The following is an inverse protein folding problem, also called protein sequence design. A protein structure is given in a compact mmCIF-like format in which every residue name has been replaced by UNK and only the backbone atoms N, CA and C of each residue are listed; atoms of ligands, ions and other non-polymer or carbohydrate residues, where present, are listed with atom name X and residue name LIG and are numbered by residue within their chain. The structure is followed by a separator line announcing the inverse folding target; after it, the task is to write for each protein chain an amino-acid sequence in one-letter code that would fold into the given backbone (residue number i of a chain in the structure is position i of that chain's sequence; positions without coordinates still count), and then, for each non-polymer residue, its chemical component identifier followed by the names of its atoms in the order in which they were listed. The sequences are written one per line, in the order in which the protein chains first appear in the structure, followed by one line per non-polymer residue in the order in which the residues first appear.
data_IF_212865891595
#
_entry.id   IF_212865891595
#
_cell.length_a   1.000
_cell.length_b   1.000
_cell.length_c   1.000
_cell.angle_alpha   90.00
_cell.angle_beta   90.00
_cell.angle_gamma   90.00
#
_symmetry.space_group_name_H-M   'P 1'
#
loop_
_entity.id
_entity.type
_entity.pdbx_description
1 polymer ?
#
# COMPACT_ATOMS: atom_id res chain seq x y z
N UNK A 1 8.84 -2.63 25.29
CA UNK A 1 7.90 -2.23 24.01
C UNK A 1 6.32 -2.13 23.88
N UNK A 2 5.49 -1.44 24.11
CA UNK A 2 4.03 -1.46 23.74
C UNK A 2 3.35 -2.31 22.78
N UNK A 3 2.10 -3.26 22.40
CA UNK A 3 1.07 -3.34 22.23
C UNK A 3 -0.01 -3.71 21.53
N UNK A 4 -0.66 -3.20 20.46
CA UNK A 4 -1.88 -3.28 20.62
C UNK A 4 -2.18 -4.62 19.08
N UNK A 5 -3.33 -5.44 19.79
CA UNK A 5 -3.46 -6.39 19.43
C UNK A 5 -4.94 -6.23 18.56
N UNK A 6 -5.37 -6.92 17.75
CA UNK A 6 -6.85 -7.14 17.12
C UNK A 6 -7.23 -8.34 18.02
N UNK A 7 -8.62 -7.90 18.76
CA UNK A 7 -9.37 -8.77 19.96
C UNK A 7 -9.38 -10.54 19.58
N UNK A 8 -9.44 -10.71 17.87
CA UNK A 8 -9.85 -12.23 17.30
C UNK A 8 -8.15 -12.67 17.50
N UNK A 9 -7.19 -12.42 18.06
CA UNK A 9 -5.79 -12.77 18.27
C UNK A 9 -5.06 -12.89 19.77
N UNK A 10 -6.28 -12.30 20.63
CA UNK A 10 -5.80 -12.50 21.66
C UNK A 10 -5.14 -13.64 22.26
N UNK A 11 -5.42 -14.80 21.72
CA UNK A 11 -4.56 -16.19 21.85
C UNK A 11 -3.58 -16.57 21.37
N UNK A 12 -3.12 -15.53 20.45
CA UNK A 12 -1.75 -15.96 19.78
C UNK A 12 -0.81 -14.75 20.01
N UNK A 13 -1.35 -13.50 21.36
CA UNK A 13 -0.50 -12.70 21.72
C UNK A 13 1.05 -13.14 22.33
N UNK A 14 1.17 -14.27 23.19
CA UNK A 14 2.58 -14.62 23.85
C UNK A 14 3.27 -15.22 22.71
N UNK A 15 3.36 -15.63 21.54
CA UNK A 15 3.15 -16.24 20.09
C UNK A 15 3.95 -15.05 19.26
N UNK A 16 2.78 -13.89 19.25
CA UNK A 16 3.47 -12.92 18.37
C UNK A 16 4.58 -12.43 19.26
N UNK A 17 4.31 -12.21 20.11
CA UNK A 17 5.42 -11.53 21.03
C UNK A 17 6.82 -12.23 21.34
N UNK A 18 7.00 -13.34 21.05
CA UNK A 18 7.91 -14.28 20.79
C UNK A 18 8.83 -13.95 19.76
N UNK A 19 7.93 -13.95 18.16
CA UNK A 19 8.10 -13.45 17.04
C UNK A 19 8.54 -12.31 17.04
N UNK A 20 8.20 -11.03 17.52
CA UNK A 20 8.83 -9.87 17.17
C UNK A 20 10.33 -9.67 18.35
N UNK A 21 10.21 -10.13 19.63
CA UNK A 21 11.38 -9.93 20.69
C UNK A 21 13.06 -10.91 19.52
N UNK A 22 12.02 -12.34 18.82
CA UNK A 22 13.17 -12.84 17.94
C UNK A 22 13.10 -12.49 16.77
N UNK A 23 12.81 -10.86 15.74
CA UNK A 23 12.64 -10.74 14.78
C UNK A 23 14.09 -10.57 14.21
N UNK A 24 15.37 -10.25 14.77
CA UNK A 24 16.49 -9.81 13.81
C UNK A 24 17.05 -11.38 13.38
N UNK A 25 16.62 -12.22 14.40
CA UNK A 25 17.86 -13.90 14.34
C UNK A 25 16.80 -14.74 13.52
N UNK A 26 15.22 -14.87 13.87
CA UNK A 26 14.17 -15.92 13.22
C UNK A 26 13.30 -15.22 11.82
N UNK A 27 12.83 -16.58 11.56
CA UNK A 27 11.72 -15.87 9.94
C UNK A 27 12.61 -15.82 8.96
N UNK A 28 11.18 -15.94 8.41
CA UNK A 28 11.93 -16.46 6.86
C UNK A 28 11.93 -14.55 6.04
N UNK A 29 12.90 -14.08 5.58
CA UNK A 29 13.04 -12.84 4.98
C UNK A 29 12.51 -12.95 3.28
N UNK A 30 11.03 -11.96 3.76
CA UNK A 30 10.07 -11.54 2.35
C UNK A 30 10.58 -10.39 1.73
N UNK A 31 10.70 -10.64 0.39
CA UNK A 31 11.54 -8.61 -0.08
C UNK A 31 12.81 -8.99 0.13
N UNK A 32 13.47 -7.92 -0.66
CA UNK A 32 14.85 -7.29 -0.42
C UNK A 32 15.54 -7.10 0.71
N UNK A 33 14.52 -6.74 2.05
CA UNK A 33 15.36 -6.52 3.12
C UNK A 33 15.97 -5.39 3.00
N UNK A 34 16.10 -4.47 2.48
CA UNK A 34 17.10 -3.11 2.08
C UNK A 34 16.62 -1.63 3.12
N UNK A 35 15.13 -1.34 2.93
CA UNK A 35 14.82 -0.18 3.88
C UNK A 35 13.83 -0.84 4.76
N UNK A 36 12.61 -1.37 4.69
CA UNK A 36 11.78 -2.07 5.62
C UNK A 36 12.35 -3.51 5.78
N UNK A 37 12.02 -4.65 6.55
CA UNK A 37 12.37 -5.64 6.67
C UNK A 37 11.05 -6.09 7.13
N UNK A 38 10.63 -7.30 6.23
CA UNK A 38 9.45 -7.76 6.30
C UNK A 38 9.93 -9.34 6.81
N UNK A 39 9.51 -10.22 7.63
CA UNK A 39 9.39 -11.66 7.75
C UNK A 39 8.30 -12.12 7.98
N UNK A 40 8.37 -13.77 7.15
CA UNK A 40 6.99 -14.12 7.70
C UNK A 40 7.14 -15.19 8.73
N UNK A 41 6.35 -15.56 9.65
CA UNK A 41 6.29 -16.39 10.84
C UNK A 41 4.85 -17.49 10.37
N UNK A 42 5.37 -18.85 11.14
CA UNK A 42 4.19 -19.87 11.28
C UNK A 42 3.69 -19.57 12.05
N UNK A 43 2.31 -19.36 12.42
CA UNK A 43 1.40 -19.18 13.57
C UNK A 43 0.55 -19.87 13.37
N UNK A 44 0.73 -21.57 14.13
CA UNK A 44 -0.65 -22.52 13.76
C UNK A 44 -0.90 -23.09 12.10
N UNK A 45 -2.14 -22.46 11.70
CA UNK A 45 -2.60 -22.71 10.84
C UNK A 45 -2.41 -21.59 9.30
N UNK A 46 -1.85 -20.55 10.38
CA UNK A 46 -1.69 -19.44 9.68
C UNK A 46 -0.65 -18.88 9.24
N UNK A 47 0.23 -17.99 8.09
CA UNK A 47 1.35 -17.30 7.99
C UNK A 47 1.18 -15.84 8.19
N UNK A 48 2.21 -15.43 8.90
CA UNK A 48 2.17 -13.63 9.23
C UNK A 48 2.94 -12.99 8.95
N UNK A 49 3.19 -12.22 8.55
CA UNK A 49 3.58 -11.21 8.30
C UNK A 49 4.42 -9.96 9.15
N UNK A 50 4.80 -9.89 9.48
CA UNK A 50 6.24 -8.67 10.64
C UNK A 50 7.03 -7.62 9.81
N UNK A 51 6.37 -6.65 9.35
CA UNK A 51 7.42 -5.59 8.63
C UNK A 51 7.67 -5.02 9.64
N UNK A 52 8.84 -4.65 9.94
CA UNK A 52 9.78 -3.75 10.61
C UNK A 52 10.24 -2.35 9.83
N UNK A 53 10.07 -1.03 10.48
CA UNK A 53 10.35 0.17 9.47
C UNK A 53 11.32 0.50 10.11
N UNK A 54 11.90 0.90 9.23
CA UNK A 54 13.24 1.99 9.46
C UNK A 54 13.09 3.10 10.40
N UNK A 55 14.14 3.36 11.43
CA UNK A 55 13.88 4.15 12.05
C UNK A 55 14.44 5.73 11.69
N UNK A 56 13.64 6.26 11.84
CA UNK A 56 13.41 7.80 11.14
C UNK A 56 14.94 8.66 11.26
N UNK A 57 15.33 9.11 10.86
CA UNK A 57 16.19 10.39 11.32
C UNK A 57 15.63 10.75 12.31
N UNK A 58 16.63 11.61 13.23
CA UNK A 58 16.67 12.64 14.62
C UNK A 58 15.44 13.28 14.42
N UNK A 59 14.97 14.58 13.59
CA UNK A 59 14.38 15.01 13.64
C UNK A 59 12.80 14.63 13.29
N UNK A 60 12.90 13.87 12.62
CA UNK A 60 11.43 13.12 12.34
C UNK A 60 11.19 12.20 13.42
N UNK A 61 12.25 11.40 14.85
CA UNK A 61 11.90 10.43 15.54
C UNK A 61 11.21 11.54 16.37
N UNK A 62 10.96 12.50 16.84
CA UNK A 62 10.99 13.82 17.68
C UNK A 62 9.56 14.00 16.96
N UNK A 63 9.54 14.18 15.91
CA UNK A 63 8.00 14.66 15.26
C UNK A 63 7.39 13.04 15.58
N UNK A 64 7.89 11.91 15.37
CA UNK A 64 6.55 10.63 15.74
C UNK A 64 6.50 10.68 17.36
N UNK A 65 7.72 11.33 18.30
CA UNK A 65 7.25 11.15 19.85
C UNK A 65 6.26 11.82 20.24
N UNK A 66 6.01 12.63 19.58
CA UNK A 66 5.17 14.47 19.87
C UNK A 66 4.18 14.65 19.44
N UNK A 67 4.21 14.45 17.85
CA UNK A 67 3.03 14.59 17.21
C UNK A 67 2.45 14.04 15.26
N UNK A 68 3.10 12.45 15.59
CA UNK A 68 2.68 12.28 14.41
C UNK A 68 2.99 10.28 14.92
N UNK A 69 1.54 9.48 14.87
CA UNK A 69 1.60 7.94 14.92
C UNK A 69 3.03 7.68 14.04
N UNK A 70 3.40 6.24 15.02
CA UNK A 70 4.53 5.33 13.72
C UNK A 70 3.70 5.05 12.58
N UNK A 71 4.92 4.51 11.91
CA UNK A 71 4.00 3.98 10.94
C UNK A 71 3.28 2.29 10.71
N UNK A 72 4.05 1.73 12.01
CA UNK A 72 3.25 0.55 12.16
C UNK A 72 1.78 0.79 12.95
N UNK A 73 1.55 1.58 13.82
CA UNK A 73 0.55 2.09 14.36
C UNK A 73 -0.07 2.46 12.93
N UNK A 74 -0.03 3.52 12.31
CA UNK A 74 -1.17 4.49 10.91
C UNK A 74 -1.24 2.49 10.61
N UNK A 75 -0.46 1.60 9.85
CA UNK A 75 -0.61 0.59 9.03
C UNK A 75 -1.87 -0.31 9.51
N UNK A 76 -1.30 -0.48 10.85
CA UNK A 76 -2.74 -1.18 11.33
C UNK A 76 -4.37 -0.33 11.74
N UNK A 77 -4.12 0.96 11.79
CA UNK A 77 -4.92 1.27 11.66
C UNK A 77 -5.95 2.18 10.64
N UNK A 78 -4.75 2.02 10.11
CA UNK A 78 -5.46 2.32 8.12
C UNK A 78 -6.07 0.98 8.05
N UNK A 79 -5.55 -0.21 8.09
CA UNK A 79 -6.26 -1.50 7.51
C UNK A 79 -7.21 -1.82 8.34
N UNK A 80 -7.60 -1.65 9.31
CA UNK A 80 -8.90 -2.14 10.18
C UNK A 80 -9.98 -0.33 9.66
N UNK A 81 -9.83 0.50 9.20
CA UNK A 81 -10.36 1.56 8.73
C UNK A 81 -10.76 0.66 7.46
N UNK A 82 -9.67 0.06 6.94
CA UNK A 82 -10.54 -0.21 4.78
C UNK A 82 -11.42 -1.57 5.39
N UNK A 83 -11.24 -2.23 6.01
CA UNK A 83 -12.06 -3.64 6.15
C UNK A 83 -13.24 -2.87 6.94
N UNK A 84 -13.48 -2.25 7.63
CA UNK A 84 -14.62 -1.40 8.36
C UNK A 84 -15.69 -0.80 6.63
N UNK A 85 -14.66 0.07 5.72
CA UNK A 85 -15.26 0.33 4.50
C UNK A 85 -15.53 -1.11 3.37
N UNK A 86 -15.16 -2.30 3.93
CA UNK A 86 -15.39 -3.03 2.89
C UNK A 86 -13.99 -3.02 1.77
N UNK A 87 -12.95 -2.35 2.23
CA UNK A 87 -12.15 -2.65 1.28
C UNK A 87 -10.83 -3.86 1.62
N UNK A 88 -10.60 -4.34 0.33
CA UNK A 88 -9.58 -5.66 1.12
C UNK A 88 -8.01 -4.62 1.44
N UNK A 89 -7.73 -5.77 1.92
CA UNK A 89 -6.46 -5.34 2.82
C UNK A 89 -6.12 -7.08 3.86
N UNK A 90 -4.84 -7.32 4.32
CA UNK A 90 -4.54 -8.10 4.77
C UNK A 90 -5.29 -8.07 6.43
N UNK A 91 -5.29 -9.04 7.12
CA UNK A 91 -6.30 -9.05 8.40
C UNK A 91 -5.22 -8.50 9.42
N UNK A 92 -5.43 -7.33 9.63
CA UNK A 92 -4.30 -6.75 10.61
C UNK A 92 -4.15 -7.08 12.11
N UNK A 93 -3.20 -7.89 12.45
CA UNK A 93 -3.41 -9.29 13.52
C UNK A 93 -2.80 -7.85 14.77
N UNK A 94 -2.12 -6.89 14.97
CA UNK A 94 -1.00 -5.97 15.83
C UNK A 94 -0.07 -5.26 15.38
N UNK A 95 0.10 -4.20 16.16
CA UNK A 95 1.20 -3.41 16.01
C UNK A 95 1.73 -3.51 17.47
N UNK A 96 3.14 -3.19 17.27
CA UNK A 96 4.06 -2.95 18.48
C UNK A 96 5.28 -1.97 17.81
N UNK A 97 5.20 -0.91 19.57
CA UNK A 97 6.59 0.38 19.46
C UNK A 97 7.24 0.35 20.29
N UNK A 98 8.31 0.30 20.18
CA UNK A 98 9.56 0.86 21.42
C UNK A 98 9.99 2.42 21.34
N UNK A 99 10.15 2.89 22.79
CA UNK A 99 10.02 4.53 22.08
C UNK A 99 10.98 4.10 23.57
N UNK A 100 12.34 5.28 22.83
CA UNK A 100 13.61 5.52 23.93
C UNK A 100 13.01 7.02 24.28
N UNK A 101 14.30 7.52 25.76
CA UNK A 101 14.43 8.96 25.44
C UNK A 101 14.64 10.22 24.48
N UNK A 102 15.08 9.60 22.99
CA UNK A 102 15.41 10.19 22.07
C UNK A 102 14.26 10.51 21.14
N UNK A 103 13.19 9.07 21.14
CA UNK A 103 12.31 8.90 20.65
C UNK A 103 12.04 7.70 19.77
N UNK A 104 10.88 7.42 19.08
CA UNK A 104 10.82 6.15 18.50
C UNK A 104 12.51 5.10 18.16
N UNK A 105 12.29 4.04 18.35
CA UNK A 105 13.66 2.86 18.39
C UNK A 105 13.09 2.20 17.48
N UNK A 106 12.07 1.70 17.73
CA UNK A 106 11.41 0.10 16.86
C UNK A 106 9.69 0.03 16.72
N UNK A 107 9.25 0.08 15.61
CA UNK A 107 8.18 -0.21 15.56
C UNK A 107 7.87 -1.38 14.49
N UNK A 108 6.32 -2.25 14.63
CA UNK A 108 6.22 -3.39 13.88
C UNK A 108 5.01 -3.58 13.39
N UNK A 109 4.55 -3.72 12.44
CA UNK A 109 2.70 -3.93 11.98
C UNK A 109 3.18 -5.35 11.50
N UNK A 110 1.97 -6.24 12.07
CA UNK A 110 1.75 -7.06 11.98
C UNK A 110 0.34 -8.01 11.59
N UNK A 111 0.44 -8.87 10.67
CA UNK A 111 -0.72 -8.66 9.49
C UNK A 111 -0.78 -10.00 9.62
N UNK A 112 -1.88 -10.98 8.69
CA UNK A 112 -2.01 -12.11 8.28
C UNK A 112 -1.06 -12.10 6.75
N UNK A 113 -0.59 -12.98 6.58
CA UNK A 113 0.00 -13.10 4.93
C UNK A 113 -0.90 -13.49 4.13
N UNK A 114 -1.20 -12.72 3.33
CA UNK A 114 -2.20 -12.78 1.77
C UNK A 114 -1.19 -13.80 0.80
N UNK A 115 -1.45 -14.60 0.33
CA UNK A 115 -0.93 -15.43 -0.97
C UNK A 115 -1.32 -14.74 -2.15
N UNK A 116 -1.11 -14.15 -2.77
CA UNK A 116 -2.02 -13.84 -3.98
C UNK A 116 -1.27 -14.30 -5.34
N UNK A 117 -2.17 -14.04 -6.76
CA UNK A 117 -1.72 -14.48 -8.01
C UNK A 117 -0.74 -14.02 -8.57
N UNK A 118 -1.24 -12.36 -8.44
CA UNK A 118 -0.25 -11.35 -8.81
C UNK A 118 -0.71 -10.00 -8.19
N UNK A 119 0.58 -9.16 -8.77
CA UNK A 119 0.15 -7.67 -8.31
C UNK A 119 -0.13 -6.86 -9.32
N UNK A 120 -0.85 -5.82 -9.31
CA UNK A 120 -0.95 -4.92 -10.44
C UNK A 120 0.65 -4.22 -11.21
N UNK A 121 1.54 -4.37 -10.61
CA UNK A 121 3.15 -4.54 -11.52
C UNK A 121 2.68 -5.40 -12.36
N UNK A 122 2.29 -6.41 -12.45
CA UNK A 122 2.42 -8.02 -13.67
C UNK A 122 1.59 -7.09 -15.24
N UNK A 123 0.57 -6.68 -14.88
CA UNK A 123 0.05 -6.16 -15.52
C UNK A 123 0.49 -4.94 -16.64
N UNK A 124 1.59 -4.10 -15.60
CA UNK A 124 2.55 -3.17 -16.12
C UNK A 124 3.62 -3.81 -17.04
N UNK A 125 3.61 -4.59 -16.50
CA UNK A 125 4.86 -5.50 -17.61
C UNK A 125 5.31 -6.65 -18.19
N UNK A 126 3.78 -7.10 -18.04
CA UNK A 126 2.79 -7.85 -19.19
C UNK A 126 1.75 -7.46 -19.72
N UNK A 127 1.55 -7.02 -21.02
CA UNK A 127 0.52 -6.59 -21.61
C UNK A 127 -0.34 -7.81 -22.33
N UNK A 128 0.50 -8.39 -22.12
CA UNK A 128 -0.01 -9.94 -22.86
C UNK A 128 -0.45 -10.79 -21.66
N UNK A 129 -0.74 -10.63 -20.51
CA UNK A 129 -1.51 -10.93 -19.21
C UNK A 129 -2.91 -11.48 -19.59
N UNK A 130 -3.42 -12.83 -19.15
CA UNK A 130 -4.27 -13.52 -19.89
C UNK A 130 -5.57 -12.55 -19.18
N UNK A 131 -6.62 -12.29 -19.64
CA UNK A 131 -7.54 -11.27 -19.17
C UNK A 131 -7.41 -9.91 -18.72
N UNK A 132 -6.33 -9.62 -19.20
CA UNK A 132 -5.69 -7.96 -18.75
C UNK A 132 -6.82 -6.88 -18.67
N UNK A 133 -7.15 -6.54 -19.89
CA UNK A 133 -8.39 -5.69 -19.73
C UNK A 133 -9.63 -6.31 -18.78
N UNK A 134 -10.05 -6.58 -18.52
CA UNK A 134 -11.08 -7.44 -17.61
C UNK A 134 -10.27 -6.77 -16.30
N UNK A 135 -9.21 -7.59 -16.01
CA UNK A 135 -8.58 -6.69 -14.37
C UNK A 135 -8.72 -5.73 -14.45
N UNK A 136 -7.96 -4.81 -15.24
CA UNK A 136 -7.96 -3.09 -15.40
C UNK A 136 -9.59 -2.70 -15.00
N UNK A 137 -10.40 -3.00 -15.31
CA UNK A 137 -11.77 -2.74 -15.34
C UNK A 137 -12.09 -2.96 -14.29
N UNK A 138 -12.17 -4.25 -13.56
CA UNK A 138 -11.96 -4.42 -11.79
C UNK A 138 -11.52 -3.51 -10.92
N UNK A 139 -10.28 -3.55 -11.21
CA UNK A 139 -9.19 -2.68 -10.56
C UNK A 139 -9.94 -1.36 -10.56
N UNK A 140 -10.00 -0.70 -11.25
CA UNK A 140 -10.79 0.69 -11.72
C UNK A 140 -12.13 0.72 -10.67
N UNK A 141 -13.08 -0.23 -11.46
CA UNK A 141 -13.96 -0.03 -9.83
C UNK A 141 -13.96 -0.09 -8.47
N UNK A 142 -12.81 -0.97 -8.24
CA UNK A 142 -12.15 -1.22 -6.69
C UNK A 142 -11.42 -0.05 -6.53
N UNK A 143 -10.87 1.02 -7.25
CA UNK A 143 -10.45 2.27 -6.93
C UNK A 143 -11.76 3.36 -7.00
N UNK A 144 -12.74 3.02 -7.82
CA UNK A 144 -13.64 4.12 -7.76
C UNK A 144 -14.23 4.25 -6.44
N UNK A 145 -14.69 2.61 -5.83
CA UNK A 145 -15.20 2.42 -4.53
C UNK A 145 -14.14 2.71 -3.10
N UNK A 146 -13.06 3.05 -3.82
CA UNK A 146 -12.06 3.49 -2.68
C UNK A 146 -12.16 5.03 -2.33
N UNK A 147 -12.62 5.52 -3.34
CA UNK A 147 -12.80 7.30 -3.48
C UNK A 147 -13.96 7.55 -2.51
N UNK A 148 -14.98 6.38 -3.15
CA UNK A 148 -16.19 6.66 -2.73
C UNK A 148 -16.19 6.59 -1.17
N UNK A 149 -15.24 6.40 -0.68
CA UNK A 149 -15.43 6.27 0.59
C UNK A 149 -14.11 7.51 1.18
N UNK A 150 -14.46 8.39 0.56
CA UNK A 150 -13.31 9.47 0.42
C UNK A 150 -11.65 9.00 1.21
N UNK A 151 -11.00 7.33 0.27
CA UNK A 151 -9.89 7.59 0.51
C UNK A 151 -8.99 7.70 -0.36
N UNK A 152 -7.84 8.62 0.06
CA UNK A 152 -6.98 8.70 -0.81
C UNK A 152 -5.75 7.89 -0.66
N UNK A 153 -5.19 7.14 -1.34
CA UNK A 153 -4.13 5.92 -0.88
C UNK A 153 -2.77 6.54 -1.55
N UNK A 154 -2.25 7.13 -1.03
CA UNK A 154 -0.80 8.09 -1.03
C UNK A 154 0.38 6.99 -1.52
N UNK A 155 0.45 5.89 -1.75
CA UNK A 155 1.38 4.57 -2.02
C UNK A 155 0.70 4.34 -2.94
N UNK A 156 -0.52 4.32 -3.91
CA UNK A 156 -1.17 3.77 -4.78
C UNK A 156 -0.13 3.41 -6.02
N UNK A 157 0.68 2.30 -5.96
CA UNK A 157 1.55 1.85 -6.81
C UNK A 157 1.78 0.53 -7.52
N UNK A 158 2.09 0.14 -8.41
CA UNK A 158 1.55 -1.20 -8.94
C UNK A 158 2.07 -2.20 -8.14
N UNK A 159 3.36 -2.29 -7.37
CA UNK A 159 3.71 -2.67 -6.65
C UNK A 159 2.97 -3.11 -5.23
N UNK A 160 1.99 -2.32 -4.66
CA UNK A 160 1.12 -2.04 -3.75
C UNK A 160 -0.68 -2.68 -3.53
N UNK A 161 -0.80 -3.04 -4.33
CA UNK A 161 -2.44 -3.89 -4.94
C UNK A 161 -1.80 -5.52 -5.21
N UNK A 162 -2.51 -6.41 -4.23
CA UNK A 162 -2.44 -7.70 -4.43
C UNK A 162 -3.75 -8.15 -5.09
N UNK A 163 -3.50 -8.61 -6.11
CA UNK A 163 -4.62 -9.85 -6.81
C UNK A 163 -4.72 -11.03 -6.42
N UNK A 164 -5.99 -11.48 -6.28
CA UNK A 164 -6.53 -12.83 -6.49
C UNK A 164 -7.78 -13.53 -7.33
N UNK A 165 -7.12 -14.11 -7.98
CA UNK A 165 -8.16 -14.48 -9.16
C UNK A 165 -8.95 -15.36 -8.41
N UNK A 166 -10.65 -14.76 -8.69
CA UNK A 166 -11.83 -15.86 -8.22
C UNK A 166 -12.15 -16.68 -9.71
N UNK A 167 -13.58 -17.55 -9.57
CA UNK A 167 -13.79 -18.47 -10.25
C UNK A 167 -14.80 -17.08 -11.45
N UNK A 168 -14.63 -17.48 -12.77
CA UNK A 168 -15.99 -16.77 -13.62
C UNK A 168 -14.90 -15.29 -14.06
N UNK A 169 -13.70 -15.64 -14.51
CA UNK A 169 -13.29 -14.19 -14.68
C UNK A 169 -13.02 -12.96 -13.23
N UNK A 170 -12.99 -13.35 -12.57
CA UNK A 170 -13.81 -12.42 -10.87
C UNK A 170 -12.35 -12.37 -10.20
N UNK A 171 -12.09 -10.59 -9.69
CA UNK A 171 -10.65 -10.58 -8.80
C UNK A 171 -11.06 -10.17 -7.73
N UNK A 172 -10.21 -10.14 -7.12
CA UNK A 172 -9.87 -9.75 -5.70
C UNK A 172 -8.70 -8.88 -5.17
N UNK A 173 -8.75 -7.32 -5.18
CA UNK A 173 -7.84 -6.26 -4.78
C UNK A 173 -7.58 -6.08 -2.78
N UNK A 174 -6.59 -6.20 -2.97
CA UNK A 174 -6.17 -6.03 -2.06
C UNK A 174 -4.46 -5.03 -1.31
N UNK A 175 -4.87 -4.39 -0.63
CA UNK A 175 -4.27 -3.02 -0.59
C UNK A 175 -2.35 -3.27 0.55
N UNK A 176 -2.12 -3.16 0.28
CA UNK A 176 -0.67 -3.18 1.22
C UNK A 176 0.36 -2.13 0.97
N UNK A 177 0.94 -2.07 2.23
CA UNK A 177 2.14 -0.67 2.29
C UNK A 177 1.30 0.69 2.85
N UNK A 178 0.48 0.27 3.57
CA UNK A 178 -1.20 1.12 3.76
C UNK A 178 -0.72 2.34 4.88
N UNK A 179 0.44 3.06 5.03
CA UNK A 179 1.43 4.27 6.57
C UNK A 179 0.93 5.10 5.25
N UNK A 180 0.67 5.52 4.32
CA UNK A 180 0.23 6.41 4.07
C UNK A 180 -1.10 6.88 3.25
N UNK A 181 -2.22 6.97 3.72
CA UNK A 181 -3.42 7.64 3.25
C UNK A 181 -4.03 8.60 4.05
N UNK A 182 -4.55 9.23 3.07
CA UNK A 182 -5.50 10.20 3.53
C UNK A 182 -7.13 9.84 3.65
N UNK A 183 -8.18 10.35 4.43
CA UNK A 183 -9.34 10.32 4.70
C UNK A 183 -9.88 11.18 4.73
N UNK A 184 -11.01 11.51 3.13
CA UNK A 184 -11.57 12.95 3.42
C UNK A 184 -13.31 12.43 3.32
N UNK A 185 -14.21 13.65 3.77
CA UNK A 185 -15.09 13.46 3.82
C UNK A 185 -15.81 13.03 2.41
N UNK A 186 -15.15 14.01 1.61
CA UNK A 186 -15.47 13.80 0.01
C UNK A 186 -13.88 13.95 -0.74
N UNK A 187 -14.04 12.98 -1.87
CA UNK A 187 -12.89 13.29 -2.77
C UNK A 187 -13.43 14.22 -4.22
N UNK A 188 -13.02 14.83 -4.30
CA UNK A 188 -13.36 15.75 -5.89
C UNK A 188 -12.63 15.12 -6.97
N UNK A 189 -13.01 15.50 -8.40
CA UNK A 189 -13.11 14.69 -9.42
C UNK A 189 -11.23 14.55 -9.46
N UNK A 190 -10.24 15.91 -9.59
CA UNK A 190 -9.07 16.29 -9.62
C UNK A 190 -8.03 15.14 -8.91
N UNK A 191 -8.49 15.25 -7.31
CA UNK A 191 -7.70 14.29 -6.13
C UNK A 191 -8.18 13.09 -6.33
N UNK A 192 -9.29 12.81 -7.10
CA UNK A 192 -9.49 11.14 -7.81
C UNK A 192 -8.72 10.82 -8.69
N UNK A 193 -8.11 11.54 -10.04
CA UNK A 193 -7.60 11.51 -11.46
C UNK A 193 -6.25 11.52 -10.86
N UNK A 194 -5.88 12.07 -9.75
CA UNK A 194 -4.23 11.95 -9.33
C UNK A 194 -3.82 11.09 -8.43
N UNK A 195 -4.96 10.01 -7.81
CA UNK A 195 -4.42 8.90 -7.00
C UNK A 195 -4.33 7.84 -8.46
N UNK A 196 -4.68 7.87 -9.10
CA UNK A 196 -4.29 7.07 -10.22
C UNK A 196 -2.28 7.36 -10.61
N UNK A 197 -1.74 8.41 -10.39
CA UNK A 197 -1.08 8.86 -11.50
C UNK A 197 0.47 7.69 -11.25
N UNK A 198 1.01 7.20 -10.22
CA UNK A 198 1.75 6.06 -9.86
C UNK A 198 1.83 4.35 -10.44
N UNK A 199 0.32 4.42 -11.06
CA UNK A 199 -0.04 2.70 -11.71
C UNK A 199 0.51 2.61 -12.70
N UNK A 200 1.02 3.18 -13.53
CA UNK A 200 1.41 2.90 -15.25
C UNK A 200 1.57 4.37 -15.71
N UNK A 201 2.88 4.11 -17.28
CA UNK A 201 3.16 4.80 -17.60
C UNK A 201 2.17 4.82 -18.87
N UNK A 202 1.73 3.49 -19.12
CA UNK A 202 1.36 2.96 -20.11
C UNK A 202 0.00 3.59 -20.70
N UNK A 203 -0.95 4.53 -21.63
CA UNK A 203 -1.61 5.21 -22.41
C UNK A 203 -2.55 3.99 -23.03
N UNK A 204 -2.76 3.22 -23.02
CA UNK A 204 -3.27 2.37 -23.43
C UNK A 204 -4.01 1.08 -22.21
N UNK A 205 -3.33 1.36 -20.92
CA UNK A 205 -4.06 1.05 -19.48
C UNK A 205 -4.78 2.18 -18.99
N UNK A 206 -3.99 3.45 -19.35
CA UNK A 206 -5.10 4.79 -19.05
C UNK A 206 -6.11 4.67 -19.70
N UNK A 207 -6.34 4.27 -20.83
CA UNK A 207 -7.72 4.70 -21.60
C UNK A 207 -8.43 3.50 -21.00
N UNK A 208 -8.10 2.15 -21.10
CA UNK A 208 -9.07 1.36 -20.00
C UNK A 208 -9.58 1.76 -18.93
N UNK A 209 -9.03 1.83 -18.18
CA UNK A 209 -9.07 2.62 -16.42
C UNK A 209 -9.87 4.31 -17.26
N UNK A 210 -9.77 4.86 -17.89
CA UNK A 210 -10.50 6.04 -18.03
C UNK A 210 -11.57 5.83 -18.50
N UNK A 211 -12.22 4.90 -19.56
CA UNK A 211 -13.12 4.32 -19.87
C UNK A 211 -14.50 3.87 -18.62
N UNK A 212 -13.39 2.84 -17.87
CA UNK A 212 -14.26 2.23 -16.86
C UNK A 212 -14.68 3.20 -15.84
N UNK A 213 -13.70 3.92 -15.77
CA UNK A 213 -14.02 4.90 -14.60
C UNK A 213 -15.49 6.56 -15.12
N UNK A 214 -15.21 6.85 -16.28
CA UNK A 214 -15.88 7.79 -16.90
C UNK A 214 -17.12 7.37 -16.56
N UNK A 215 -17.48 5.76 -16.64
CA UNK A 215 -18.86 5.20 -16.95
C UNK A 215 -19.44 5.50 -15.45
N UNK A 216 -18.53 4.77 -14.18
CA UNK A 216 -19.13 4.61 -12.90
C UNK A 216 -19.25 5.99 -12.31
N UNK A 217 -17.96 7.41 -13.03
CA UNK A 217 -18.20 8.68 -12.45
C UNK A 217 -19.48 9.38 -13.10
N UNK A 218 -20.19 9.36 -13.69
CA UNK A 218 -20.81 9.70 -15.14
C UNK A 218 -20.29 11.19 -15.47
N UNK A 219 -19.14 10.82 -15.99
CA UNK A 219 -18.15 11.96 -16.81
C UNK A 219 -17.81 11.31 -18.18
N UNK A 220 -17.80 12.59 -19.22
CA UNK A 220 -17.41 12.29 -20.56
C UNK A 220 -15.71 11.68 -20.48
N UNK A 221 -15.79 10.42 -21.24
CA UNK A 221 -14.13 9.74 -21.51
C UNK A 221 -12.95 10.61 -21.25
N UNK A 222 -13.32 11.41 -22.87
CA UNK A 222 -12.21 12.80 -23.15
C UNK A 222 -11.74 13.44 -21.95
N UNK A 223 -12.26 13.57 -20.79
CA UNK A 223 -12.01 14.68 -19.66
C UNK A 223 -11.43 13.73 -18.86
N UNK A 224 -11.92 12.67 -18.48
CA UNK A 224 -11.29 11.53 -17.54
C UNK A 224 -9.84 11.21 -17.86
N UNK A 225 -9.55 10.56 -19.42
CA UNK A 225 -8.66 9.89 -19.86
C UNK A 225 -7.60 11.24 -19.73
N UNK A 226 -7.84 12.80 -20.68
CA UNK A 226 -7.00 14.05 -20.19
C UNK A 226 -6.70 14.23 -19.10
N UNK A 227 -7.10 14.23 -17.91
CA UNK A 227 -6.55 14.40 -16.38
C UNK A 227 -5.79 13.02 -16.35
N UNK A 228 -6.37 11.59 -16.45
CA UNK A 228 -5.26 10.59 -15.95
C UNK A 228 -3.60 10.79 -16.63
N UNK A 229 -3.86 11.26 -18.06
CA UNK A 229 -2.99 11.01 -18.73
C UNK A 229 -2.12 12.20 -18.24
N UNK A 230 -2.63 13.62 -17.99
CA UNK A 230 -1.98 14.92 -17.32
C UNK A 230 -1.43 14.36 -15.96
N UNK A 231 -2.20 13.62 -14.93
CA UNK A 231 -1.08 13.43 -13.65
C UNK A 231 -0.26 12.66 -13.82
N UNK A 232 -0.46 11.67 -14.35
CA UNK A 232 0.71 10.02 -14.73
C UNK A 232 1.74 11.19 -15.19
N UNK A 233 1.33 12.15 -16.56
CA UNK A 233 2.71 12.60 -17.14
C UNK A 233 3.86 13.43 -16.30
N UNK A 234 2.73 14.48 -15.87
CA UNK A 234 3.58 15.08 -14.79
C UNK A 234 4.28 14.58 -13.43
N UNK A 235 3.77 13.07 -12.97
CA UNK A 235 4.07 12.76 -12.19
C UNK A 235 5.86 12.24 -12.85
N UNK A 236 5.02 11.03 -13.58
CA UNK A 236 7.29 10.65 -14.43
C UNK A 236 7.59 12.10 -14.74
N UNK A 237 7.32 13.24 -15.42
CA UNK A 237 8.17 14.13 -15.73
C UNK A 237 9.24 14.44 -14.36
N UNK A 238 8.36 14.83 -13.17
CA UNK A 238 9.31 14.75 -11.55
C UNK A 238 10.06 13.97 -11.39
N UNK A 239 9.95 12.26 -11.64
CA UNK A 239 10.53 11.66 -11.33
C UNK A 239 11.46 11.35 -12.15
N UNK A 240 11.63 11.96 -13.53
CA UNK A 240 12.76 11.98 -14.42
C UNK A 240 13.53 12.75 -14.16
N UNK A 241 13.18 14.04 -13.41
CA UNK A 241 13.89 15.26 -13.32
C UNK A 241 14.11 14.73 -12.10
N UNK A 242 14.34 14.40 -10.87
CA UNK A 242 14.43 13.98 -9.96
C UNK A 242 16.12 13.12 -9.54
N UNK A 243 15.40 12.15 -10.68
CA UNK A 243 16.66 10.96 -10.89
C UNK A 243 17.82 11.82 -11.77
N UNK A 244 17.62 12.85 -12.73
CA UNK A 244 18.55 13.11 -13.20
C UNK A 244 19.73 14.29 -12.49
N UNK A 245 18.59 15.04 -11.62
CA UNK A 245 19.16 15.79 -10.16
C UNK A 245 20.12 15.08 -9.54
N UNK A 246 19.99 13.49 -9.31
CA UNK A 246 20.76 13.19 -8.44
C UNK A 246 21.69 12.55 -8.97
N UNK A 247 21.74 12.60 -10.21
CA UNK A 247 23.12 11.54 -11.16
C UNK A 247 24.04 12.93 -10.98
N UNK A 248 23.64 14.30 -11.40
CA UNK A 248 24.26 15.29 -11.68
C UNK A 248 25.10 15.61 -10.27
N UNK A 249 24.44 15.64 -8.96
CA UNK A 249 25.20 15.94 -8.11
C UNK A 249 25.56 14.68 -7.29
N UNK A 250 25.81 13.37 -7.94
CA UNK A 250 26.58 12.01 -7.18
C UNK A 250 27.51 11.91 -7.70
N UNK A 251 27.84 11.97 -9.58
CA UNK A 251 29.18 12.40 -10.60
C UNK A 251 29.64 13.57 -10.17
N UNK A 252 29.55 14.52 -9.43
CA UNK A 252 30.76 15.68 -8.66
C UNK A 252 31.31 14.99 -7.55
N UNK A 253 31.32 13.53 -7.24
CA UNK A 253 32.01 12.61 -6.09
C UNK A 253 32.69 11.38 -7.64
#
# INVERSE_FOLDING_TARGET
MKYIFNPSFQSSEKRIKTCVTNFDSEGKLFGDGQRNKIKLYDLGDKTINIKSFKIPNLINQVAYKYFRKSKARRSFEYANRLIENGIGTPQPIAYAENFKFSGLEESFYISEHLLSDLTFRELVLHPEYPDHENILRQFTKFTFDLHEKGIEFLDHSPGNTLIKKRSGNQYEFFLVDLNRMNFHGAMDFEMRMKNFNRLTPKTEMLAVMSDAYAKLYHKKYDVVFAKMCFYTNDFQTQFHKKIARKKKLLFWR
#
